data_IF_170690357524
#
_entry.id   IF_170690357524
#
_cell.length_a   1.000
_cell.length_b   1.000
_cell.length_c   1.000
_cell.angle_alpha   90.00
_cell.angle_beta   90.00
_cell.angle_gamma   90.00
#
_symmetry.space_group_name_H-M   'P 1'
#
loop_
_entity.id
_entity.type
_entity.pdbx_description
1 polymer ?
#
# COMPACT_ATOMS: atom_id res chain seq x y z
N UNK A 1 -10.41 4.47 2.07
CA UNK A 1 -9.36 4.66 1.03
C UNK A 1 -8.99 3.38 0.16
N UNK A 2 -8.89 3.34 -0.96
CA UNK A 2 -8.57 2.58 -2.03
C UNK A 2 -7.86 2.53 -2.90
N UNK A 3 -6.30 1.41 -2.97
CA UNK A 3 -5.55 1.96 -3.58
C UNK A 3 -5.32 0.81 -4.50
N UNK A 4 -4.55 0.68 -6.04
CA UNK A 4 -3.87 -0.41 -7.00
C UNK A 4 -2.98 -0.45 -6.77
N UNK A 5 -2.13 -1.89 -6.81
CA UNK A 5 -1.00 -1.58 -6.70
C UNK A 5 -0.53 -2.76 -7.75
N UNK A 6 0.58 -2.75 -8.05
CA UNK A 6 1.55 -3.42 -8.80
C UNK A 6 3.02 -3.97 -8.68
N UNK A 7 3.58 -5.16 -9.19
CA UNK A 7 5.38 -5.47 -9.02
C UNK A 7 6.12 -5.12 -9.87
N UNK A 8 6.74 -4.67 -9.46
CA UNK A 8 8.13 -4.52 -10.87
C UNK A 8 9.23 -5.19 -10.83
N UNK A 9 8.70 -6.19 -11.20
CA UNK A 9 10.16 -7.31 -11.84
C UNK A 9 9.43 -8.15 -12.76
N UNK A 10 10.51 -9.02 -13.41
CA UNK A 10 10.30 -10.01 -14.65
C UNK A 10 9.28 -11.04 -14.41
N UNK A 11 7.75 -11.06 -14.06
CA UNK A 11 7.24 -11.73 -13.20
C UNK A 11 5.79 -11.35 -13.66
N UNK A 12 4.88 -12.28 -13.88
CA UNK A 12 3.41 -11.71 -13.84
C UNK A 12 2.69 -10.70 -12.97
N UNK A 13 2.43 -9.26 -13.82
CA UNK A 13 2.13 -8.60 -12.75
C UNK A 13 0.92 -8.89 -12.16
N UNK A 14 0.76 -8.65 -10.79
CA UNK A 14 -0.02 -8.96 -9.57
C UNK A 14 -0.79 -7.91 -9.35
N UNK A 15 -2.02 -8.16 -9.43
CA UNK A 15 -3.03 -7.40 -10.07
C UNK A 15 -3.41 -7.18 -8.12
N UNK A 16 -3.04 -6.10 -7.25
CA UNK A 16 -3.22 -6.01 -5.72
C UNK A 16 -4.14 -4.47 -5.48
N UNK A 17 -5.42 -4.76 -4.69
CA UNK A 17 -5.57 -3.88 -4.33
C UNK A 17 -5.31 -3.60 -2.87
N UNK A 18 -4.84 -2.64 -2.39
CA UNK A 18 -5.51 -2.30 -0.90
C UNK A 18 -6.13 -1.21 -0.58
N UNK A 19 -7.56 -1.62 0.34
CA UNK A 19 -7.83 -0.89 1.72
C UNK A 19 -8.21 -0.58 2.75
N UNK A 20 -7.71 0.42 3.19
CA UNK A 20 -7.77 0.96 4.40
C UNK A 20 -9.27 1.42 5.21
N UNK A 21 -9.76 0.95 6.16
CA UNK A 21 -11.13 1.34 7.52
C UNK A 21 -10.64 1.20 8.30
N UNK A 22 -10.70 2.52 8.92
CA UNK A 22 -10.97 2.82 10.18
C UNK A 22 -9.49 2.85 10.73
N UNK A 23 -9.12 1.84 11.60
CA UNK A 23 -8.08 1.01 12.17
C UNK A 23 -6.96 -0.56 11.69
N UNK A 24 -7.97 -0.84 10.27
CA UNK A 24 -7.71 -1.90 9.57
C UNK A 24 -7.65 -1.66 8.53
N UNK A 25 -6.72 -3.01 7.82
CA UNK A 25 -6.65 -2.68 6.45
C UNK A 25 -7.06 -4.32 5.47
N UNK A 26 -7.63 -4.23 4.33
CA UNK A 26 -7.37 -5.48 3.75
C UNK A 26 -6.91 -5.41 2.13
N UNK A 27 -5.53 -6.33 2.01
CA UNK A 27 -4.88 -6.59 1.06
C UNK A 27 -5.18 -7.56 0.06
N UNK A 28 -6.09 -7.13 -0.87
CA UNK A 28 -6.77 -8.38 -1.98
C UNK A 28 -5.46 -8.38 -2.77
N UNK A 29 -5.44 -9.99 -3.08
CA UNK A 29 -4.52 -10.03 -4.54
C UNK A 29 -5.75 -10.47 -5.37
N UNK A 30 -5.75 -10.02 -6.28
CA UNK A 30 -7.09 -10.40 -7.18
C UNK A 30 -6.53 -11.34 -8.17
N UNK A 31 -5.13 -11.39 -8.73
CA UNK A 31 -4.47 -12.77 -9.22
C UNK A 31 -4.61 -14.31 -8.80
N UNK A 32 -4.50 -14.10 -7.66
CA UNK A 32 -4.78 -15.51 -7.12
C UNK A 32 -5.73 -15.73 -6.01
N UNK A 33 -6.71 -14.60 -5.65
CA UNK A 33 -7.95 -14.37 -5.34
C UNK A 33 -7.70 -14.52 -4.09
N UNK A 34 -6.72 -14.02 -3.00
CA UNK A 34 -6.72 -14.06 -1.97
C UNK A 34 -6.69 -12.61 -0.65
N UNK A 35 -6.42 -13.15 0.20
CA UNK A 35 -6.90 -11.62 0.97
C UNK A 35 -6.33 -11.71 1.95
N UNK A 36 -5.34 -10.65 2.48
CA UNK A 36 -5.01 -10.42 3.62
C UNK A 36 -5.53 -9.15 4.74
N UNK A 37 -5.58 -9.37 5.73
CA UNK A 37 -6.23 -8.43 7.04
C UNK A 37 -5.48 -8.53 7.97
N UNK A 38 -5.11 -7.26 7.73
CA UNK A 38 -4.50 -6.90 9.70
C UNK A 38 -5.41 -4.88 10.05
N UNK A 39 -3.86 -4.94 10.61
CA UNK A 39 -4.18 -3.23 11.36
C UNK A 39 -3.06 -2.60 10.98
N UNK A 40 -3.25 -0.95 10.62
CA UNK A 40 -2.51 -0.22 10.19
C UNK A 40 -2.43 1.06 11.58
N UNK A 41 -0.86 1.49 11.30
CA UNK A 41 -0.73 2.52 11.58
C UNK A 41 0.31 3.60 10.45
N UNK A 42 0.49 4.87 11.24
CA UNK A 42 0.76 5.93 10.74
C UNK A 42 1.34 6.60 11.73
N UNK A 43 2.81 6.48 11.29
CA UNK A 43 3.50 8.12 12.13
C UNK A 43 3.75 9.06 10.81
N UNK A 44 3.66 10.27 11.36
CA UNK A 44 4.09 11.51 10.60
C UNK A 44 5.51 11.62 10.42
N UNK A 45 6.05 11.67 9.23
CA UNK A 45 7.44 12.23 9.25
C UNK A 45 7.96 12.89 8.64
N UNK A 46 6.93 13.96 7.54
CA UNK A 46 6.70 15.49 7.01
C UNK A 46 5.55 15.51 6.59
N UNK A 47 5.44 16.98 6.45
CA UNK A 47 4.20 17.52 5.95
C UNK A 47 3.01 16.86 4.47
N UNK A 48 4.10 15.80 3.81
CA UNK A 48 4.07 14.97 2.69
C UNK A 48 4.00 13.71 2.39
N UNK A 49 4.28 13.39 3.67
CA UNK A 49 4.50 11.72 3.88
C UNK A 49 4.68 11.57 5.30
N UNK A 50 4.35 9.92 5.53
CA UNK A 50 4.36 9.13 6.48
C UNK A 50 4.55 7.94 6.91
N UNK A 51 5.51 7.55 7.68
CA UNK A 51 5.55 6.43 7.72
C UNK A 51 4.67 5.10 7.89
N UNK A 52 4.08 4.10 7.38
CA UNK A 52 3.25 3.08 7.00
C UNK A 52 3.82 1.99 7.86
N UNK A 53 3.13 1.24 9.15
CA UNK A 53 3.11 0.13 9.36
C UNK A 53 1.82 -0.29 9.44
N UNK A 54 2.14 -1.72 8.71
CA UNK A 54 1.21 -2.71 8.38
C UNK A 54 0.99 -3.59 9.23
N UNK A 55 0.25 -4.52 10.51
CA UNK A 55 0.85 -5.52 11.13
C UNK A 55 -0.32 -6.60 10.65
N UNK A 56 -0.14 -7.49 9.95
CA UNK A 56 -0.46 -8.56 9.32
C UNK A 56 -1.52 -9.50 10.01
N UNK A 57 -2.68 -10.32 10.36
CA UNK A 57 -3.03 -11.18 11.41
C UNK A 57 -2.15 -12.48 11.29
N UNK A 58 -1.64 -12.77 10.09
CA UNK A 58 -0.84 -14.34 9.89
C UNK A 58 0.50 -13.95 9.89
N UNK A 59 0.95 -12.54 9.76
CA UNK A 59 2.87 -12.64 9.72
C UNK A 59 3.00 -12.58 11.03
N UNK A 60 4.10 -12.78 11.63
CA UNK A 60 5.18 -12.30 12.40
C UNK A 60 5.64 -10.93 12.72
N UNK A 61 6.04 -10.72 11.84
CA UNK A 61 6.61 -9.30 11.79
C UNK A 61 5.76 -8.08 10.61
N UNK A 62 5.81 -7.49 11.77
CA UNK A 62 5.07 -6.22 10.63
C UNK A 62 5.48 -5.32 9.50
N UNK A 63 5.02 -4.76 8.55
CA UNK A 63 5.67 -4.69 6.93
C UNK A 63 5.84 -3.07 7.10
N UNK A 64 6.96 -2.41 6.88
CA UNK A 64 6.78 -1.22 6.64
C UNK A 64 6.86 -0.74 5.28
N UNK A 65 6.34 0.61 5.50
CA UNK A 65 6.35 1.58 3.97
C UNK A 65 5.63 2.49 4.26
N UNK A 66 5.87 3.41 3.22
CA UNK A 66 5.96 4.86 3.21
C UNK A 66 4.33 5.55 2.33
N UNK A 67 3.83 5.66 3.15
CA UNK A 67 2.54 7.04 2.55
C UNK A 67 2.67 8.13 2.06
N UNK A 68 2.22 8.73 0.92
CA UNK A 68 2.90 10.19 0.50
C UNK A 68 1.69 10.44 -0.55
N UNK A 69 2.07 12.34 -0.47
CA UNK A 69 1.42 12.32 -1.73
C UNK A 69 2.33 12.37 -2.60
N UNK A 70 1.87 12.26 -4.71
CA UNK A 70 2.79 12.51 -5.17
C UNK A 70 1.94 13.30 -6.04
N UNK A 71 2.61 14.74 -6.36
CA UNK A 71 2.00 15.31 -7.25
C UNK A 71 2.65 15.36 -8.88
N UNK A 72 1.48 15.36 -9.62
CA UNK A 72 1.80 14.86 -10.82
C UNK A 72 2.05 16.72 -12.03
N UNK A 73 2.82 16.57 -12.75
CA UNK A 73 2.80 17.99 -14.09
C UNK A 73 1.68 18.98 -14.07
N UNK A 74 0.36 18.01 -14.03
CA UNK A 74 -0.61 18.49 -14.33
C UNK A 74 -1.25 18.97 -12.49
N UNK A 75 -0.84 19.36 -12.00
CA UNK A 75 -0.85 19.73 -10.52
C UNK A 75 -1.80 18.80 -9.91
N UNK A 76 -2.02 17.61 -10.29
CA UNK A 76 -2.91 16.47 -9.92
C UNK A 76 -2.39 16.09 -8.99
N UNK A 77 -2.81 15.72 -7.63
CA UNK A 77 -2.68 14.73 -6.11
C UNK A 77 -3.09 12.83 -6.39
N UNK A 78 -2.04 12.56 -6.18
CA UNK A 78 -2.72 11.20 -6.04
C UNK A 78 -1.83 11.02 -4.65
N UNK A 79 -2.19 10.00 -3.41
CA UNK A 79 -2.04 9.12 -2.48
C UNK A 79 -1.20 7.95 -3.30
N UNK A 80 -0.14 7.72 -2.58
CA UNK A 80 0.93 6.78 -2.86
C UNK A 80 1.05 6.21 -1.97
N UNK A 81 1.16 4.63 -1.90
CA UNK A 81 2.11 3.62 -1.05
C UNK A 81 2.98 2.84 -1.36
N UNK A 82 3.94 2.83 -0.55
CA UNK A 82 5.06 1.62 -1.07
C UNK A 82 5.56 0.72 0.00
N UNK A 83 5.45 -0.31 -0.26
CA UNK A 83 5.73 -1.28 1.08
C UNK A 83 6.70 -1.79 0.09
N UNK A 84 7.89 -2.14 1.15
CA UNK A 84 9.00 -2.32 0.86
C UNK A 84 8.99 -4.25 1.84
N UNK A 85 9.20 -5.53 0.90
CA UNK A 85 9.26 -6.50 1.87
C UNK A 85 11.32 -7.23 1.15
N UNK A 86 11.33 -8.25 2.07
CA UNK A 86 12.53 -8.71 1.44
C UNK A 86 12.52 -8.79 0.36
N UNK A 87 11.49 -9.49 -0.17
CA UNK A 87 11.49 -9.80 -1.80
C UNK A 87 11.18 -8.70 -2.94
N UNK A 88 10.10 -7.96 -2.41
CA UNK A 88 9.63 -7.27 -3.14
C UNK A 88 9.55 -5.46 -2.92
N UNK A 89 8.93 -4.77 -4.23
CA UNK A 89 8.20 -3.76 -3.86
C UNK A 89 7.62 -3.60 -4.37
N UNK A 90 6.26 -2.92 -3.46
CA UNK A 90 5.16 -3.01 -3.66
C UNK A 90 4.51 -1.51 -4.21
N UNK A 91 4.45 -0.62 -5.12
CA UNK A 91 4.07 0.57 -5.01
C UNK A 91 2.40 0.72 -5.94
N UNK A 92 1.42 1.37 -4.50
CA UNK A 92 0.04 1.58 -5.13
C UNK A 92 -0.03 3.00 -4.72
N UNK A 93 -0.73 3.05 -6.10
CA UNK A 93 -1.43 4.36 -5.98
C UNK A 93 -3.16 4.54 -5.92
N UNK A 94 -3.38 5.51 -5.29
CA UNK A 94 -4.52 5.84 -4.50
C UNK A 94 -5.51 6.26 -5.49
N UNK A 95 -6.72 5.38 -5.74
CA UNK A 95 -8.05 5.93 -6.87
C UNK A 95 -9.28 7.02 -6.06
N UNK A 96 -8.65 8.30 -6.73
CA UNK A 96 -10.16 9.39 -6.54
C UNK A 96 -11.32 8.73 -6.49
N UNK A 97 -12.50 8.67 -5.40
CA UNK A 97 -13.20 7.92 -5.53
C UNK A 97 -14.82 9.08 -5.62
#
# INVERSE_FOLDING_TARGET
MLFSGSVHDDIPVLDLTLSFEEKSFILTDNTHKQEWTGTYSLEKIDNSSSKLGLTFENLEEPVTGVYGTRVYSDDSESATITLQTDENILSFVGEDS
#
